data_IF_030141197879
#
_entry.id   IF_030141197879
#
_cell.length_a   1.000
_cell.length_b   1.000
_cell.length_c   1.000
_cell.angle_alpha   90.00
_cell.angle_beta   90.00
_cell.angle_gamma   90.00
#
_symmetry.space_group_name_H-M   'P 1'
#
loop_
_entity.id
_entity.type
_entity.pdbx_description
1 polymer ?
#
# COMPACT_ATOMS: atom_id res chain seq x y z
N UNK A 1 -38.99 3.65 -63.46
CA UNK A 1 -39.60 4.02 -62.26
C UNK A 1 -38.97 3.12 -61.18
N UNK A 2 -38.48 3.92 -60.04
CA UNK A 2 -38.05 3.43 -59.11
C UNK A 2 -38.13 2.28 -58.37
N UNK A 3 -38.34 1.23 -57.93
CA UNK A 3 -39.15 0.18 -57.56
C UNK A 3 -38.72 0.93 -55.98
N UNK A 4 -39.84 0.56 -55.51
CA UNK A 4 -39.53 1.20 -53.57
C UNK A 4 -39.11 -0.22 -53.26
N UNK A 5 -38.61 -0.30 -51.87
CA UNK A 5 -38.65 -1.54 -50.76
C UNK A 5 -39.93 -1.75 -50.11
N UNK A 6 -39.99 -3.06 -50.67
CA UNK A 6 -41.54 -3.66 -50.08
C UNK A 6 -40.98 -3.15 -48.15
N UNK A 7 -41.76 -3.43 -47.53
CA UNK A 7 -42.02 -3.65 -45.87
C UNK A 7 -41.17 -4.52 -45.27
N UNK A 8 -41.99 -6.12 -46.51
CA UNK A 8 -41.27 -7.24 -46.07
C UNK A 8 -39.63 -7.27 -46.15
N UNK A 9 -39.18 -7.00 -47.01
CA UNK A 9 -37.69 -6.53 -47.57
C UNK A 9 -37.05 -5.78 -46.64
N UNK A 10 -37.73 -4.62 -45.99
CA UNK A 10 -37.21 -3.92 -44.73
C UNK A 10 -36.77 -4.40 -43.93
N UNK A 11 -37.74 -4.87 -43.19
CA UNK A 11 -37.91 -5.64 -42.14
C UNK A 11 -36.84 -6.82 -42.09
N UNK A 12 -37.07 -7.83 -43.59
CA UNK A 12 -35.79 -9.01 -43.28
C UNK A 12 -34.13 -8.00 -43.15
N UNK A 13 -33.78 -7.04 -43.93
CA UNK A 13 -32.65 -6.21 -43.42
C UNK A 13 -32.52 -6.19 -42.16
N UNK A 14 -33.72 -5.48 -41.43
CA UNK A 14 -33.12 -5.18 -39.94
C UNK A 14 -33.34 -6.43 -39.09
N UNK A 15 -33.98 -7.11 -39.76
CA UNK A 15 -33.88 -8.74 -38.75
C UNK A 15 -32.24 -8.75 -39.10
N UNK A 16 -32.00 -9.23 -40.05
CA UNK A 16 -30.46 -9.78 -40.84
C UNK A 16 -29.09 -8.84 -39.85
N UNK A 17 -29.30 -7.21 -39.95
CA UNK A 17 -28.69 -6.47 -38.95
C UNK A 17 -28.80 -6.94 -37.92
N UNK A 18 -30.04 -7.13 -37.03
CA UNK A 18 -30.27 -7.01 -35.30
C UNK A 18 -29.12 -8.54 -35.26
N UNK A 19 -29.49 -9.58 -35.99
CA UNK A 19 -28.08 -10.99 -35.66
C UNK A 19 -26.96 -10.78 -35.85
N UNK A 20 -26.28 -9.69 -36.89
CA UNK A 20 -25.11 -9.32 -37.39
C UNK A 20 -24.85 -8.76 -36.03
N UNK A 21 -25.82 -7.39 -35.39
CA UNK A 21 -25.15 -6.94 -34.63
C UNK A 21 -24.85 -7.88 -33.06
N UNK A 22 -25.76 -8.47 -33.27
CA UNK A 22 -25.80 -9.41 -31.74
C UNK A 22 -24.54 -10.13 -31.39
N UNK A 23 -24.11 -10.64 -32.69
CA UNK A 23 -22.72 -11.68 -32.54
C UNK A 23 -21.00 -10.62 -32.79
N UNK A 24 -21.56 -9.69 -33.26
CA UNK A 24 -20.68 -8.71 -33.82
C UNK A 24 -20.24 -7.52 -32.89
N UNK A 25 -20.77 -6.75 -32.18
CA UNK A 25 -20.56 -6.47 -31.01
C UNK A 25 -20.05 -7.06 -29.54
N UNK A 26 -20.29 -8.23 -29.03
CA UNK A 26 -19.48 -9.18 -28.34
C UNK A 26 -18.11 -9.38 -28.98
N UNK A 27 -18.02 -9.64 -29.89
CA UNK A 27 -16.63 -10.27 -30.30
C UNK A 27 -15.32 -8.86 -30.87
N UNK A 28 -16.31 -8.04 -31.20
CA UNK A 28 -15.68 -6.65 -31.38
C UNK A 28 -15.00 -6.12 -29.98
N UNK A 29 -15.99 -6.56 -29.05
CA UNK A 29 -15.40 -5.37 -27.70
C UNK A 29 -14.78 -6.46 -26.92
N UNK A 30 -14.31 -7.68 -27.11
CA UNK A 30 -13.65 -8.61 -26.82
C UNK A 30 -12.34 -8.49 -27.06
N UNK A 31 -12.09 -7.86 -28.81
CA UNK A 31 -10.96 -7.98 -29.40
C UNK A 31 -10.02 -6.14 -28.84
N UNK A 32 -10.92 -5.09 -28.63
CA UNK A 32 -10.98 -4.47 -28.28
C UNK A 32 -10.35 -4.35 -26.96
N UNK A 33 -10.83 -5.27 -25.94
CA UNK A 33 -10.17 -5.31 -24.50
C UNK A 33 -9.56 -6.04 -24.28
N UNK A 34 -8.97 -6.91 -24.86
CA UNK A 34 -7.54 -7.54 -25.41
C UNK A 34 -6.47 -6.77 -25.66
N UNK A 35 -6.91 -5.76 -26.88
CA UNK A 35 -5.72 -4.69 -27.38
C UNK A 35 -5.46 -4.02 -26.24
N UNK A 36 -6.55 -3.46 -25.51
CA UNK A 36 -6.29 -2.83 -24.73
C UNK A 36 -5.30 -2.92 -23.13
N UNK A 37 -5.76 -4.35 -22.85
CA UNK A 37 -4.91 -5.13 -21.86
C UNK A 37 -3.51 -5.00 -22.01
N UNK A 38 -3.08 -5.18 -23.79
CA UNK A 38 -1.92 -5.60 -24.24
C UNK A 38 -0.88 -3.89 -24.23
N UNK A 39 -1.93 -3.20 -24.38
CA UNK A 39 -1.35 -1.77 -24.28
C UNK A 39 -0.44 -1.18 -22.78
N UNK A 40 -1.81 -1.65 -22.09
CA UNK A 40 -1.79 -1.45 -20.38
C UNK A 40 -0.24 -2.12 -20.09
N UNK A 41 -0.29 -3.53 -20.24
CA UNK A 41 0.89 -4.41 -19.71
C UNK A 41 2.00 -3.59 -19.94
N UNK A 42 2.23 -3.27 -21.84
CA UNK A 42 3.27 -2.55 -22.02
C UNK A 42 3.84 -1.30 -21.40
N UNK A 43 2.86 -0.67 -21.14
CA UNK A 43 3.11 0.61 -20.31
C UNK A 43 3.48 0.40 -19.15
N UNK A 44 3.08 -0.73 -18.14
CA UNK A 44 3.63 -0.56 -16.90
C UNK A 44 5.18 -1.60 -17.07
N UNK A 45 5.82 -2.27 -17.96
CA UNK A 45 6.66 -3.07 -18.17
C UNK A 45 8.00 -2.07 -18.81
N UNK A 46 6.87 -1.06 -19.72
CA UNK A 46 8.25 -0.10 -19.71
C UNK A 46 8.37 1.00 -18.69
N UNK A 47 7.37 1.30 -17.50
CA UNK A 47 7.39 2.30 -16.52
C UNK A 47 8.62 1.59 -15.64
N UNK A 48 8.37 0.21 -15.24
CA UNK A 48 9.10 -0.36 -14.43
C UNK A 48 10.37 -0.24 -14.74
N UNK A 49 10.85 -0.73 -16.12
CA UNK A 49 12.68 -0.91 -16.60
C UNK A 49 12.90 0.53 -16.12
N UNK A 50 11.95 1.70 -16.42
CA UNK A 50 12.75 2.76 -16.47
C UNK A 50 12.94 3.62 -15.64
N UNK A 51 12.51 3.25 -14.54
CA UNK A 51 12.37 3.66 -12.99
C UNK A 51 13.36 2.52 -12.54
N UNK A 52 13.76 1.29 -12.65
CA UNK A 52 15.19 0.00 -12.60
C UNK A 52 16.18 0.69 -13.00
N UNK A 53 16.28 1.25 -14.24
CA UNK A 53 17.71 2.26 -14.71
C UNK A 53 17.77 3.19 -13.71
N UNK A 54 17.17 4.42 -13.82
CA UNK A 54 17.63 5.41 -12.78
C UNK A 54 17.72 5.31 -11.98
N UNK A 55 16.79 3.82 -10.61
CA UNK A 55 18.04 3.50 -9.61
C UNK A 55 19.20 3.13 -9.68
N UNK A 56 19.54 1.88 -10.83
CA UNK A 56 20.47 2.09 -11.20
C UNK A 56 21.82 3.17 -11.77
N UNK A 57 21.40 4.06 -12.20
CA UNK A 57 21.88 5.08 -12.30
C UNK A 57 22.19 6.04 -10.68
N UNK A 58 20.96 6.01 -9.91
CA UNK A 58 21.64 6.58 -8.78
C UNK A 58 22.64 5.65 -8.19
N UNK A 59 22.54 4.70 -8.03
CA UNK A 59 23.34 3.80 -6.73
C UNK A 59 24.77 3.77 -7.75
N UNK A 60 25.46 3.91 -8.96
CA UNK A 60 26.71 3.90 -9.71
C UNK A 60 27.24 5.92 -9.13
N UNK A 61 26.11 6.52 -9.23
CA UNK A 61 26.48 7.64 -8.66
C UNK A 61 26.39 8.31 -7.30
N UNK A 62 26.67 7.24 -6.48
CA UNK A 62 26.32 7.22 -5.11
C UNK A 62 25.62 8.17 -4.68
N UNK A 63 24.10 8.49 -5.66
CA UNK A 63 22.68 9.23 -4.92
C UNK A 63 22.57 8.66 -4.24
N UNK A 64 21.65 9.34 -3.23
CA UNK A 64 20.09 8.42 -2.59
C UNK A 64 19.23 8.00 -3.52
N UNK A 65 18.89 6.93 -3.82
CA UNK A 65 17.96 6.01 -4.68
C UNK A 65 16.71 6.14 -3.47
N UNK A 66 15.65 6.41 -5.18
CA UNK A 66 14.80 7.11 -4.62
C UNK A 66 13.57 5.82 -4.43
N UNK A 67 13.09 5.44 -3.54
CA UNK A 67 12.34 4.07 -3.07
C UNK A 67 11.02 4.45 -3.38
N UNK A 68 10.14 5.51 -4.22
CA UNK A 68 9.32 5.11 -4.44
C UNK A 68 8.57 6.13 -5.45
N UNK A 69 8.01 5.49 -6.00
CA UNK A 69 7.37 6.89 -7.44
C UNK A 69 5.60 6.85 -7.06
N UNK A 70 5.13 8.05 -6.66
CA UNK A 70 4.06 8.28 -6.96
C UNK A 70 3.07 8.85 -7.99
N UNK A 71 2.04 7.87 -8.60
CA UNK A 71 1.49 8.28 -9.84
C UNK A 71 -0.29 9.23 -9.46
N UNK A 72 -0.09 9.95 -10.03
CA UNK A 72 -1.72 10.99 -9.66
C UNK A 72 -2.02 11.43 -10.50
N UNK A 73 -3.27 10.98 -11.55
CA UNK A 73 -3.79 12.03 -12.89
C UNK A 73 -2.69 12.33 -13.79
N UNK A 74 -1.70 10.72 -14.08
CA UNK A 74 -1.07 10.94 -14.93
C UNK A 74 0.05 11.19 -14.99
N UNK A 75 0.28 11.95 -13.38
CA UNK A 75 1.67 12.79 -12.82
C UNK A 75 2.58 11.98 -11.95
N UNK A 76 3.89 11.57 -12.38
CA UNK A 76 4.51 11.19 -11.69
C UNK A 76 5.34 11.88 -10.95
N UNK A 77 5.51 11.53 -9.24
CA UNK A 77 6.51 12.47 -8.61
C UNK A 77 7.11 11.37 -7.87
N UNK A 78 8.41 11.22 -7.51
CA UNK A 78 9.27 12.28 -7.56
C UNK A 78 9.04 12.22 -8.94
N UNK A 79 9.54 13.36 -10.26
CA UNK A 79 9.38 13.52 -11.52
C UNK A 79 10.50 12.82 -12.18
N UNK A 80 10.15 12.22 -12.84
CA UNK A 80 10.34 10.77 -14.01
C UNK A 80 10.09 11.73 -15.69
N UNK A 81 11.37 11.60 -16.20
CA UNK A 81 10.87 12.11 -17.45
C UNK A 81 10.18 10.99 -18.88
N UNK A 82 8.83 10.51 -18.24
CA UNK A 82 8.31 9.95 -18.74
C UNK A 82 7.22 9.92 -19.79
N UNK A 83 7.06 10.08 -21.20
CA UNK A 83 5.57 11.00 -21.61
C UNK A 83 4.61 9.74 -22.06
N UNK A 84 3.29 10.21 -21.56
CA UNK A 84 2.35 9.32 -21.97
C UNK A 84 0.91 9.41 -20.98
N UNK A 85 -0.25 8.78 -20.98
CA UNK A 85 -1.10 8.76 -20.43
C UNK A 85 -0.59 7.92 -19.17
N UNK A 86 0.08 8.09 -17.69
CA UNK A 86 0.47 6.91 -16.56
C UNK A 86 -0.73 6.38 -16.11
N UNK A 87 -1.32 5.35 -15.71
CA UNK A 87 -1.89 4.95 -14.94
C UNK A 87 -1.64 5.41 -13.33
N UNK A 88 -3.10 5.36 -12.83
CA UNK A 88 -2.56 6.37 -11.12
C UNK A 88 -2.36 5.00 -10.42
N UNK A 89 -1.55 5.11 -9.21
CA UNK A 89 -0.92 3.85 -8.13
C UNK A 89 0.90 4.70 -7.73
N UNK A 90 1.10 3.51 -6.91
CA UNK A 90 2.30 3.52 -6.15
C UNK A 90 3.43 2.49 -7.29
N UNK A 91 4.57 2.99 -7.09
CA UNK A 91 5.86 2.02 -7.44
C UNK A 91 6.73 2.27 -6.44
N UNK A 92 7.18 1.00 -6.06
CA UNK A 92 8.20 1.24 -4.93
C UNK A 92 9.00 0.29 -5.55
N UNK A 93 10.80 0.64 -4.89
CA UNK A 93 12.09 0.32 -5.41
C UNK A 93 12.91 0.03 -4.49
N UNK A 94 13.18 -1.10 -4.57
CA UNK A 94 13.99 -1.68 -3.35
C UNK A 94 15.73 -1.35 -3.44
N UNK A 95 16.46 -1.61 -2.67
CA UNK A 95 18.41 -1.88 -2.89
C UNK A 95 18.96 -2.22 -4.05
N UNK A 96 18.05 -3.16 -4.35
CA UNK A 96 18.75 -4.12 -5.71
C UNK A 96 17.86 -3.30 -6.68
N UNK A 97 17.35 -1.88 -6.83
CA UNK A 97 16.52 -1.36 -8.06
C UNK A 97 15.59 -2.29 -8.53
N UNK A 98 15.26 -3.28 -8.34
CA UNK A 98 13.78 -4.16 -8.45
C UNK A 98 12.57 -3.28 -8.23
N UNK A 99 11.42 -3.37 -9.20
CA UNK A 99 9.94 -2.73 -8.48
C UNK A 99 9.10 -3.86 -8.34
N UNK A 100 8.24 -3.10 -8.18
CA UNK A 100 6.67 -3.24 -7.45
C UNK A 100 5.60 -2.13 -7.34
N UNK A 101 4.70 -2.81 -7.94
CA UNK A 101 3.80 -1.75 -8.19
C UNK A 101 2.24 -2.61 -7.80
N UNK A 102 1.28 -1.34 -7.65
CA UNK A 102 -0.22 -1.97 -8.01
C UNK A 102 -0.46 -0.05 -8.60
N UNK A 103 -0.98 -0.50 -9.91
CA UNK A 103 -0.88 0.43 -10.46
C UNK A 103 -2.61 0.71 -11.62
N UNK A 104 -3.41 1.33 -11.39
CA UNK A 104 -4.73 1.17 -12.25
C UNK A 104 -4.97 2.12 -13.51
N UNK A 105 -6.08 2.05 -14.41
CA UNK A 105 -6.23 2.98 -15.45
C UNK A 105 -8.12 2.88 -15.47
N UNK A 106 -9.01 3.09 -15.70
CA UNK A 106 -9.72 2.57 -15.79
C UNK A 106 -10.61 1.40 -16.26
N UNK A 107 -10.13 0.68 -16.55
CA UNK A 107 -10.18 -0.43 -17.12
C UNK A 107 -9.04 -1.60 -16.92
N UNK A 108 -8.26 -1.99 -16.18
CA UNK A 108 -7.33 -2.50 -15.72
C UNK A 108 -6.32 -2.36 -13.98
N UNK A 109 -6.22 -3.35 -13.71
CA UNK A 109 -5.69 -3.07 -12.61
C UNK A 109 -3.92 -3.99 -13.04
N UNK A 110 -2.84 -3.40 -12.84
CA UNK A 110 -2.30 -4.28 -12.85
C UNK A 110 -0.78 -4.16 -11.85
N UNK A 111 -0.30 -5.34 -11.50
CA UNK A 111 0.13 -5.27 -10.03
C UNK A 111 1.58 -6.15 -10.66
N UNK A 112 2.59 -6.10 -9.93
CA UNK A 112 3.81 -6.72 -10.30
C UNK A 112 4.72 -6.68 -8.65
N UNK A 113 4.91 -7.62 -8.03
CA UNK A 113 5.55 -8.24 -6.87
C UNK A 113 7.42 -7.66 -7.24
N UNK A 114 8.40 -7.29 -6.26
CA UNK A 114 9.65 -7.35 -6.46
C UNK A 114 9.82 -8.92 -7.27
N UNK A 115 10.67 -9.18 -8.56
CA UNK A 115 11.35 -9.64 -9.13
C UNK A 115 10.24 -11.12 -9.65
N UNK A 116 8.76 -10.73 -10.03
CA UNK A 116 7.42 -10.93 -10.42
C UNK A 116 7.41 -10.59 -11.47
N UNK A 117 6.58 -11.30 -12.24
CA UNK A 117 6.02 -10.68 -13.48
C UNK A 117 4.55 -10.21 -13.42
N UNK A 118 4.83 -9.07 -13.96
CA UNK A 118 3.31 -8.37 -14.44
C UNK A 118 2.00 -8.94 -14.61
N UNK A 119 1.30 -9.04 -13.66
CA UNK A 119 -0.24 -9.54 -13.72
C UNK A 119 -1.51 -8.27 -14.15
N UNK A 120 -1.87 -8.49 -14.99
CA UNK A 120 -3.12 -7.56 -15.54
C UNK A 120 -4.70 -8.21 -14.93
N UNK A 121 -5.27 -7.67 -14.01
CA UNK A 121 -6.83 -7.93 -14.06
C UNK A 121 -7.78 -6.68 -14.68
N UNK A 122 -8.91 -6.92 -14.91
CA UNK A 122 -9.97 -5.94 -15.53
C UNK A 122 -10.19 -5.22 -14.44
N UNK A 123 -9.95 -4.06 -14.73
CA UNK A 123 -10.60 -2.77 -13.43
C UNK A 123 -12.09 -2.97 -14.07
N UNK A 124 -13.05 -3.62 -13.27
CA UNK A 124 -14.52 -3.94 -13.97
C UNK A 124 -15.45 -2.64 -13.06
N UNK A 125 -14.92 -1.50 -12.45
CA UNK A 125 -15.30 -0.47 -11.88
C UNK A 125 -15.95 -1.21 -10.30
N UNK A 126 -16.22 -2.40 -10.35
CA UNK A 126 -16.61 -2.76 -9.48
C UNK A 126 -15.38 -2.46 -8.26
N UNK A 127 -16.35 -1.08 -7.91
CA UNK A 127 -16.23 -0.33 -6.28
C UNK A 127 -15.38 -1.70 -5.58
N UNK A 128 -14.03 -1.40 -4.93
CA UNK A 128 -13.81 -2.07 -3.47
C UNK A 128 -14.67 -1.97 -2.89
N UNK A 129 -15.45 -1.83 -2.60
CA UNK A 129 -17.01 -1.48 -2.07
C UNK A 129 -17.89 -3.20 -2.39
N UNK A 130 -17.51 -3.52 -3.46
CA UNK A 130 -18.55 -4.78 -3.83
C UNK A 130 -17.31 -6.18 -3.95
N UNK A 131 -16.33 -6.32 -2.47
CA UNK A 131 -15.41 -7.01 -2.83
C UNK A 131 -15.90 -7.61 -1.37
N UNK A 132 -16.33 -8.89 -1.09
CA UNK A 132 -16.46 -9.36 0.29
C UNK A 132 -15.02 -8.93 1.41
N UNK A 133 -16.00 -8.06 2.52
CA UNK A 133 -15.00 -8.04 3.47
C UNK A 133 -14.58 -8.62 4.86
N UNK A 134 -13.67 -9.13 5.02
CA UNK A 134 -12.98 -10.23 5.77
C UNK A 134 -12.35 -9.46 7.20
N UNK A 135 -13.04 -9.28 7.94
CA UNK A 135 -11.57 -8.95 9.74
C UNK A 135 -11.11 -9.60 9.79
N UNK A 136 -9.76 -9.35 10.36
CA UNK A 136 -8.51 -9.71 11.00
C UNK A 136 -9.15 -9.72 12.18
N UNK A 137 -8.58 -11.16 12.92
CA UNK A 137 -8.95 -11.48 14.31
C UNK A 137 -8.57 -10.27 15.47
N UNK A 138 -9.13 -9.99 16.11
CA UNK A 138 -8.68 -9.21 17.25
C UNK A 138 -7.44 -10.30 18.06
N UNK A 139 -6.48 -10.12 17.55
CA UNK A 139 -5.51 -10.85 18.51
C UNK A 139 -4.49 -9.74 19.40
N UNK A 140 -3.93 -10.18 20.35
CA UNK A 140 -2.87 -9.55 20.88
C UNK A 140 -1.81 -9.60 19.71
N UNK A 141 -1.46 -9.30 19.00
CA UNK A 141 -1.29 -9.45 17.46
C UNK A 141 0.28 -9.56 17.36
N UNK A 142 0.55 -10.25 17.50
CA UNK A 142 1.99 -10.67 16.54
C UNK A 142 1.24 -11.67 15.41
N UNK A 143 1.77 -12.07 14.21
CA UNK A 143 1.96 -12.27 13.05
C UNK A 143 2.92 -13.85 13.68
N UNK A 144 2.12 -14.45 14.66
CA UNK A 144 2.73 -15.56 15.24
C UNK A 144 2.05 -15.71 16.87
N UNK A 145 0.59 -15.01 17.03
CA UNK A 145 0.20 -15.61 18.25
C UNK A 145 -1.54 -16.49 17.54
N UNK A 146 -1.68 -16.72 16.69
CA UNK A 146 -2.77 -17.42 16.56
C UNK A 146 -2.30 -18.81 16.39
N UNK A 147 -2.67 -19.45 17.16
CA UNK A 147 -2.77 -20.85 17.53
C UNK A 147 -2.03 -21.68 18.39
N UNK A 148 -2.27 -22.09 19.03
CA UNK A 148 -1.40 -23.45 20.36
C UNK A 148 0.16 -23.67 20.29
N UNK A 149 0.26 -22.90 21.14
CA UNK A 149 2.25 -23.65 22.00
C UNK A 149 3.55 -23.19 21.31
N UNK A 150 3.31 -21.95 20.37
CA UNK A 150 4.35 -21.28 19.82
C UNK A 150 4.53 -20.17 20.98
N UNK A 151 5.69 -20.81 21.44
CA UNK A 151 6.02 -19.24 22.35
C UNK A 151 6.38 -18.50 21.81
N UNK A 152 6.00 -16.95 21.24
CA UNK A 152 5.56 -16.89 20.18
C UNK A 152 7.19 -15.78 19.77
N UNK A 153 7.97 -15.57 20.70
CA UNK A 153 9.16 -14.49 20.60
C UNK A 153 9.99 -14.71 19.40
N UNK A 154 10.20 -15.98 18.89
CA UNK A 154 10.89 -16.31 18.04
C UNK A 154 10.83 -15.97 16.59
N UNK A 155 9.66 -15.45 16.40
CA UNK A 155 9.07 -15.50 14.72
C UNK A 155 9.00 -14.34 14.67
N UNK A 156 8.64 -13.21 15.04
CA UNK A 156 8.37 -11.49 15.20
C UNK A 156 9.72 -11.28 14.65
N UNK A 157 10.70 -11.75 15.71
CA UNK A 157 11.89 -11.17 15.15
C UNK A 157 12.64 -11.74 14.33
N UNK A 158 12.39 -12.54 13.38
CA UNK A 158 12.75 -13.59 12.70
C UNK A 158 11.90 -12.83 11.25
N UNK A 159 10.89 -11.91 11.30
CA UNK A 159 10.26 -11.34 9.67
C UNK A 159 10.66 -10.46 9.39
N UNK A 160 11.15 -10.48 7.76
CA UNK A 160 12.09 -9.27 7.32
C UNK A 160 11.03 -8.91 6.36
N UNK A 161 9.65 -9.50 5.91
CA UNK A 161 8.76 -8.40 5.36
C UNK A 161 7.36 -9.09 5.45
N UNK A 162 6.34 -8.34 5.38
CA UNK A 162 5.05 -8.56 5.51
C UNK A 162 4.30 -8.43 4.29
N UNK A 163 3.25 -9.26 3.85
CA UNK A 163 3.10 -8.90 2.35
C UNK A 163 1.35 -9.70 2.07
N UNK A 164 0.59 -8.21 1.85
CA UNK A 164 -1.26 -9.14 2.05
C UNK A 164 -1.43 -8.97 0.62
N UNK A 165 -1.58 -10.27 0.25
CA UNK A 165 -2.21 -10.73 -0.60
C UNK A 165 -3.93 -10.28 -1.30
N UNK A 166 -4.27 -10.59 -2.87
CA UNK A 166 -5.45 -10.36 -2.92
C UNK A 166 -5.87 -12.19 -3.34
N UNK A 167 -5.14 -12.87 -2.93
CA UNK A 167 -5.27 -14.40 -2.85
C UNK A 167 -5.17 -15.43 -1.71
N UNK A 168 -5.83 -16.48 -2.02
CA UNK A 168 -5.21 -17.51 -0.40
C UNK A 168 -4.22 -18.58 -1.34
N UNK A 169 -3.86 -18.55 -1.77
CA UNK A 169 -2.34 -18.95 -2.12
C UNK A 169 -1.27 -19.76 -1.66
N UNK A 170 -1.30 -20.72 -0.48
CA UNK A 170 -0.30 -21.37 -0.09
C UNK A 170 1.14 -22.13 -0.74
N UNK A 171 1.78 -21.57 -0.91
CA UNK A 171 2.92 -21.88 -2.02
C UNK A 171 3.10 -23.67 -0.90
N UNK A 172 4.22 -24.43 -1.64
CA UNK A 172 4.29 -25.44 -1.32
C UNK A 172 5.83 -25.52 -0.06
N UNK A 173 6.30 -24.94 -0.32
CA UNK A 173 7.29 -24.35 0.56
C UNK A 173 6.67 -23.53 1.85
N UNK A 174 5.75 -23.05 1.80
CA UNK A 174 5.34 -22.04 2.93
C UNK A 174 5.49 -23.32 4.36
N UNK A 175 6.54 -22.48 5.12
CA UNK A 175 6.60 -23.74 6.51
C UNK A 175 5.65 -23.77 7.70
N UNK A 176 4.62 -22.46 7.66
CA UNK A 176 3.55 -22.66 8.81
C UNK A 176 2.82 -21.74 8.15
N UNK A 177 1.23 -22.35 8.64
CA UNK A 177 0.26 -21.54 8.21
C UNK A 177 -1.08 -21.78 9.35
N UNK A 178 -2.00 -20.51 9.16
CA UNK A 178 -2.74 -20.34 10.09
C UNK A 178 -3.92 -19.26 9.38
N UNK A 179 -4.88 -19.38 10.38
CA UNK A 179 -6.29 -18.88 10.15
C UNK A 179 -5.99 -17.49 11.23
N UNK A 180 -6.29 -16.36 10.40
CA UNK A 180 -5.83 -14.85 10.42
C UNK A 180 -7.34 -14.07 10.77
N UNK A 181 -8.75 -15.04 10.53
CA UNK A 181 -10.17 -14.49 10.14
C UNK A 181 -10.71 -14.27 11.76
N UNK A 182 -11.32 -13.11 11.94
CA UNK A 182 -12.00 -12.80 13.26
C UNK A 182 -13.04 -13.66 13.28
N UNK A 183 -13.94 -14.47 11.96
CA UNK A 183 -14.80 -15.13 12.08
C UNK A 183 -14.48 -16.92 12.38
N UNK A 184 -12.74 -17.68 12.20
CA UNK A 184 -12.28 -18.55 12.54
C UNK A 184 -12.21 -19.27 11.35
N UNK A 185 -12.98 -18.38 9.98
CA UNK A 185 -13.70 -19.40 8.69
C UNK A 185 -12.91 -19.48 7.67
N UNK A 186 -11.19 -19.48 7.73
CA UNK A 186 -10.28 -19.14 6.60
C UNK A 186 -10.52 -18.44 5.50
N UNK A 187 -11.34 -17.19 6.09
CA UNK A 187 -11.49 -15.95 4.98
C UNK A 187 -10.07 -15.43 4.84
N UNK A 188 -9.79 -15.44 5.88
CA UNK A 188 -8.05 -14.60 6.22
C UNK A 188 -7.12 -15.92 6.30
N UNK A 189 -6.18 -16.10 5.19
CA UNK A 189 -4.93 -16.87 5.83
C UNK A 189 -3.42 -16.45 5.83
N UNK A 190 -3.13 -16.55 6.93
CA UNK A 190 -1.77 -16.04 7.02
C UNK A 190 -0.89 -17.41 6.73
N UNK A 191 0.76 -17.09 5.95
CA UNK A 191 1.80 -18.37 6.55
C UNK A 191 3.08 -17.52 6.44
N UNK A 192 3.81 -18.25 6.54
CA UNK A 192 5.53 -17.67 6.55
C UNK A 192 6.41 -18.76 5.37
N UNK A 193 7.42 -17.92 4.68
CA UNK A 193 8.33 -18.88 4.04
C UNK A 193 9.28 -18.62 4.48
N UNK A 194 10.44 -19.02 4.01
CA UNK A 194 11.65 -19.07 4.51
C UNK A 194 12.54 -17.75 3.63
N UNK A 195 13.61 -17.30 4.12
CA UNK A 195 14.40 -16.37 3.72
C UNK A 195 15.45 -17.33 2.24
N UNK A 196 15.68 -17.02 1.40
CA UNK A 196 16.29 -17.48 0.53
C UNK A 196 17.55 -17.77 0.73
N UNK A 197 18.26 -16.17 1.57
CA UNK A 197 19.71 -16.12 1.79
C UNK A 197 19.80 -16.44 3.18
N UNK A 198 19.00 -16.55 3.90
CA UNK A 198 19.50 -16.22 5.34
C UNK A 198 18.32 -17.63 5.85
N UNK A 199 18.40 -18.87 6.43
CA UNK A 199 17.72 -19.78 6.78
C UNK A 199 16.53 -19.25 7.91
N UNK A 200 17.43 -18.61 8.91
CA UNK A 200 16.53 -17.95 10.30
C UNK A 200 15.59 -17.18 9.97
N UNK A 201 15.50 -16.39 8.88
CA UNK A 201 14.52 -15.80 8.64
C UNK A 201 13.11 -16.01 7.67
N UNK A 202 12.21 -15.10 7.73
CA UNK A 202 11.41 -15.61 7.12
C UNK A 202 10.27 -14.42 6.47
N UNK A 203 9.59 -14.41 5.57
CA UNK A 203 8.84 -13.73 4.47
C UNK A 203 7.16 -14.13 5.22
N UNK A 204 6.66 -13.30 5.83
CA UNK A 204 4.75 -13.64 5.92
C UNK A 204 3.81 -12.82 4.95
N UNK A 205 3.30 -13.73 5.16
CA UNK A 205 1.66 -13.32 3.96
C UNK A 205 1.14 -13.54 4.43
N UNK A 206 -0.25 -12.59 4.03
CA UNK A 206 -1.33 -12.50 4.50
C UNK A 206 -2.35 -12.33 3.25
N UNK A 207 -3.28 -13.66 2.87
CA UNK A 207 -3.75 -13.37 2.12
C UNK A 207 -5.36 -13.60 2.11
N UNK A 208 -6.68 -13.26 1.02
CA UNK A 208 -7.46 -13.35 1.32
C UNK A 208 -8.12 -12.78 -0.09
N UNK A 209 -9.39 -13.60 -0.58
CA UNK A 209 -10.25 -13.27 -1.81
C UNK A 209 -10.97 -11.63 -1.82
N UNK A 210 -10.92 -11.73 -0.65
CA UNK A 210 -11.74 -10.26 -0.52
C UNK A 210 -10.54 -9.12 0.17
N UNK A 211 -11.52 -8.37 0.66
CA UNK A 211 -10.75 -7.09 1.11
C UNK A 211 -10.52 -7.35 2.28
N UNK A 212 -9.12 -7.37 3.20
CA UNK A 212 -9.10 -7.69 4.29
C UNK A 212 -8.56 -6.17 5.39
N UNK A 213 -10.12 -5.81 6.44
CA UNK A 213 -10.15 -5.24 7.37
C UNK A 213 -9.61 -5.29 8.30
N UNK A 214 -8.96 -4.37 8.62
CA UNK A 214 -8.11 -4.14 9.74
C UNK A 214 -9.01 -4.61 10.46
N UNK A 215 -8.71 -4.53 12.29
CA UNK A 215 -9.55 -4.38 13.74
C UNK A 215 -9.60 -3.62 13.93
N UNK A 216 -11.08 -2.51 14.16
CA UNK A 216 -11.07 -1.04 14.45
C UNK A 216 -10.35 -0.74 16.00
N UNK A 217 -9.94 -1.97 16.51
CA UNK A 217 -8.57 -1.79 17.43
C UNK A 217 -7.22 -2.23 17.06
N UNK A 218 -6.33 -1.78 16.30
CA UNK A 218 -5.58 -1.85 15.27
C UNK A 218 -3.85 -1.63 16.32
N UNK A 219 -4.03 -1.40 17.60
CA UNK A 219 -2.99 -1.25 18.40
C UNK A 219 -2.14 -1.95 18.55
N UNK A 220 -0.54 -2.03 18.46
CA UNK A 220 0.48 -3.03 18.39
C UNK A 220 0.23 -3.81 17.48
N UNK A 221 -0.45 -3.63 16.42
CA UNK A 221 -0.67 -4.64 15.19
C UNK A 221 0.81 -4.86 15.01
N UNK A 222 1.76 -4.36 14.48
CA UNK A 222 3.03 -4.67 13.92
C UNK A 222 3.68 -4.48 14.48
N UNK A 223 3.87 -4.52 16.70
CA UNK A 223 5.18 -3.90 17.07
C UNK A 223 5.85 -5.21 17.44
N UNK A 224 6.91 -4.65 17.70
CA UNK A 224 8.09 -5.49 17.98
C UNK A 224 8.70 -6.18 16.86
N UNK A 225 8.59 -6.22 15.45
CA UNK A 225 9.48 -6.49 14.57
C UNK A 225 10.24 -5.60 14.53
N UNK A 226 11.21 -6.61 15.20
CA UNK A 226 12.66 -5.61 15.19
C UNK A 226 13.72 -5.70 13.97
N UNK A 227 13.28 -7.15 12.84
CA UNK A 227 14.14 -7.36 11.54
C UNK A 227 13.43 -7.01 10.62
N UNK A 228 12.50 -6.54 10.53
CA UNK A 228 11.22 -5.77 9.66
C UNK A 228 11.92 -4.85 8.34
N UNK A 229 11.84 -5.01 7.66
CA UNK A 229 12.47 -4.10 6.33
C UNK A 229 11.36 -3.63 5.21
N UNK A 230 10.33 -4.09 5.39
CA UNK A 230 9.14 -3.94 4.40
C UNK A 230 7.93 -4.35 4.86
N UNK A 231 6.66 -3.70 4.71
CA UNK A 231 6.02 -3.93 4.25
C UNK A 231 4.37 -3.86 2.90
N UNK A 232 3.95 -4.68 2.51
CA UNK A 232 3.49 -4.73 0.97
C UNK A 232 1.70 -4.29 2.11
N UNK A 233 0.83 -3.46 1.65
CA UNK A 233 -0.56 -3.77 2.53
C UNK A 233 -1.06 -4.17 1.25
N UNK A 234 -0.70 -3.92 0.34
CA UNK A 234 -2.14 -5.01 -0.83
C UNK A 234 -3.16 -4.39 -0.76
N UNK A 235 -4.56 -5.54 -0.09
CA UNK A 235 -5.45 -5.27 0.04
C UNK A 235 -6.05 -5.08 1.19
N UNK A 236 -5.00 -4.69 1.91
CA UNK A 236 -5.16 -4.36 3.49
C UNK A 236 -6.28 -2.55 3.53
N UNK A 237 -7.69 -2.46 4.35
CA UNK A 237 -7.95 -1.68 4.58
C UNK A 237 -8.09 -1.31 6.17
N UNK A 238 -7.88 -0.23 5.95
CA UNK A 238 -8.00 0.21 7.50
C UNK A 238 -9.50 1.87 7.86
N UNK A 239 -10.16 1.75 6.87
CA UNK A 239 -11.50 2.65 7.09
C UNK A 239 -12.05 2.53 8.53
N UNK A 240 -12.02 1.38 9.32
CA UNK A 240 -12.86 0.87 10.46
C UNK A 240 -12.19 1.27 11.66
N UNK A 241 -10.84 1.44 11.59
CA UNK A 241 -9.70 1.27 12.93
C UNK A 241 -9.82 3.02 12.95
N UNK A 242 -10.34 2.94 14.84
CA UNK A 242 -9.89 3.99 15.50
C UNK A 242 -8.70 3.94 16.63
N UNK A 243 -8.13 3.24 16.64
CA UNK A 243 -6.93 3.19 17.68
C UNK A 243 -5.64 2.41 16.51
N UNK A 244 -4.87 3.44 16.92
CA UNK A 244 -3.69 2.76 16.32
C UNK A 244 -2.10 3.19 16.56
N UNK A 245 -2.87 2.54 18.32
CA UNK A 245 -2.01 3.31 19.77
C UNK A 245 -0.61 1.96 19.20
N UNK A 246 0.64 2.71 19.09
CA UNK A 246 1.81 1.95 18.71
C UNK A 246 1.68 0.45 17.55
N UNK A 247 1.51 1.25 16.72
CA UNK A 247 0.56 0.16 15.62
C UNK A 247 2.21 -0.53 14.91
N UNK A 248 3.32 0.23 15.20
CA UNK A 248 4.83 -0.08 13.99
C UNK A 248 5.70 -0.10 14.89
N UNK A 249 5.41 0.05 16.65
CA UNK A 249 6.38 0.18 17.88
C UNK A 249 7.74 -1.14 17.48
N UNK A 250 8.62 -0.34 17.97
CA UNK A 250 9.78 -1.23 17.57
C UNK A 250 10.33 -2.09 16.52
N UNK A 251 9.86 -0.99 15.33
CA UNK A 251 10.20 -1.58 14.09
C UNK A 251 11.42 -0.99 13.80
N UNK A 252 12.12 -1.34 14.32
CA UNK A 252 13.38 -0.90 14.58
C UNK A 252 14.68 -1.18 13.27
N UNK A 253 14.55 -2.13 12.52
CA UNK A 253 15.15 -1.89 10.84
C UNK A 253 14.16 -1.30 10.04
N UNK A 254 13.56 -0.96 10.22
CA UNK A 254 12.45 -0.75 9.06
C UNK A 254 12.90 1.20 8.95
N UNK A 255 13.33 1.04 7.39
CA UNK A 255 13.91 2.37 6.82
C UNK A 255 12.93 3.40 6.40
N UNK A 256 11.83 3.15 5.80
CA UNK A 256 10.68 3.29 5.05
C UNK A 256 9.50 2.31 5.00
N UNK A 257 8.57 3.21 5.17
CA UNK A 257 6.70 2.45 5.10
C UNK A 257 6.18 3.60 4.04
N UNK A 258 5.38 2.64 3.35
CA UNK A 258 4.32 3.79 2.82
C UNK A 258 2.76 2.89 3.74
N UNK A 259 2.26 3.88 3.80
CA UNK A 259 1.32 4.31 4.30
C UNK A 259 0.15 4.99 3.69
N UNK A 260 0.54 5.39 2.13
CA UNK A 260 -0.98 5.92 1.21
C UNK A 260 -2.15 5.46 1.08
N UNK A 261 -2.07 4.11 1.18
CA UNK A 261 -3.52 3.28 1.76
C UNK A 261 -4.39 3.86 2.61
N UNK A 262 -3.72 4.04 3.84
CA UNK A 262 -4.49 4.20 4.71
C UNK A 262 -5.89 5.38 4.84
N UNK A 263 -6.52 4.80 5.35
CA UNK A 263 -7.66 5.74 5.71
C UNK A 263 -7.98 5.42 7.48
N UNK A 264 -7.32 7.01 7.73
CA UNK A 264 -7.10 7.19 9.08
C UNK A 264 -8.10 8.37 9.46
N UNK A 265 -9.80 8.53 8.34
CA UNK A 265 -10.21 9.33 9.03
C UNK A 265 -11.73 9.24 10.55
N UNK A 266 -11.22 7.63 10.95
CA UNK A 266 -11.95 7.84 11.99
C UNK A 266 -10.97 7.26 13.17
N UNK A 267 -9.96 7.03 13.12
CA UNK A 267 -8.38 7.43 14.49
C UNK A 267 -8.79 8.56 15.35
N UNK A 268 -8.86 7.70 15.92
CA UNK A 268 -8.68 8.83 17.70
C UNK A 268 -7.35 9.06 18.60
N UNK A 269 -6.72 7.88 18.47
CA UNK A 269 -5.53 7.44 19.07
C UNK A 269 -4.60 6.76 18.12
N UNK A 270 -3.07 8.05 17.75
CA UNK A 270 -2.04 7.11 17.33
C UNK A 270 -0.43 7.54 18.07
N UNK A 271 -0.91 7.47 19.57
CA UNK A 271 0.38 7.54 20.20
C UNK A 271 1.05 6.68 19.78
N UNK A 272 2.35 6.88 20.29
CA UNK A 272 3.61 6.06 19.99
C UNK A 272 3.57 4.90 18.66
N UNK A 273 2.94 5.51 17.92
CA UNK A 273 2.62 4.41 16.45
C UNK A 273 3.96 3.91 15.96
N UNK A 274 5.10 4.88 16.08
CA UNK A 274 6.20 4.57 15.09
C UNK A 274 7.66 4.63 16.60
N UNK A 275 6.75 4.49 17.74
CA UNK A 275 7.80 4.49 18.17
C UNK A 275 9.30 3.72 18.65
N UNK A 276 10.34 3.95 18.83
CA UNK A 276 11.48 3.09 18.44
C UNK A 276 11.94 2.61 17.26
N UNK A 277 11.20 3.44 16.11
CA UNK A 277 11.58 2.73 14.93
C UNK A 277 12.98 3.96 14.41
N UNK A 278 14.08 2.97 14.82
CA UNK A 278 15.35 3.71 15.03
C UNK A 278 16.26 3.92 13.44
N UNK A 279 15.82 2.80 12.53
CA UNK A 279 16.25 3.48 10.84
C UNK A 279 14.90 4.12 10.09
N UNK A 280 14.10 4.57 10.99
CA UNK A 280 13.25 5.22 10.23
C UNK A 280 13.77 6.34 9.44
N UNK A 281 13.91 6.68 8.04
CA UNK A 281 14.87 8.15 7.76
C UNK A 281 13.43 8.83 7.30
N UNK A 282 12.68 8.30 6.42
CA UNK A 282 11.21 9.63 6.19
C UNK A 282 9.92 8.96 6.61
N UNK A 283 9.16 9.89 6.58
CA UNK A 283 7.45 9.38 6.63
C UNK A 283 6.59 10.27 5.74
N UNK A 284 5.90 9.84 4.63
CA UNK A 284 4.58 10.48 4.26
C UNK A 284 3.80 10.35 4.53
N UNK A 285 2.88 11.60 5.88
CA UNK A 285 1.56 11.00 6.17
C UNK A 285 0.52 12.21 6.00
N UNK A 286 0.98 12.95 4.47
CA UNK A 286 0.13 13.76 4.49
C UNK A 286 -1.05 13.17 3.54
N UNK A 287 -1.48 12.53 4.15
CA UNK A 287 -2.84 11.42 2.97
C UNK A 287 -3.58 11.13 4.72
N UNK A 288 -2.84 11.49 5.99
CA UNK A 288 -3.37 11.22 6.65
C UNK A 288 -4.68 12.25 7.48
N UNK A 289 -5.99 11.55 8.04
CA UNK A 289 -6.98 12.91 8.29
C UNK A 289 -6.60 12.65 9.55
N UNK A 290 -6.14 13.86 9.77
CA UNK A 290 -5.92 13.64 11.62
C UNK A 290 -6.47 14.67 12.58
N UNK A 291 -8.08 15.14 12.03
CA UNK A 291 -8.95 15.95 12.41
C UNK A 291 -9.77 15.08 13.69
N UNK A 292 -10.01 13.80 13.59
CA UNK A 292 -10.47 13.18 14.79
C UNK A 292 -9.83 12.85 16.20
N UNK A 293 -8.24 12.77 15.71
CA UNK A 293 -6.97 12.01 16.43
C UNK A 293 -7.09 12.92 17.75
N UNK A 294 -7.50 12.66 18.95
CA UNK A 294 -7.03 13.34 19.96
C UNK A 294 -5.50 13.04 20.74
N UNK A 295 -4.81 11.99 20.11
CA UNK A 295 -3.48 11.78 20.82
C UNK A 295 -2.73 11.04 19.85
N UNK A 296 -1.57 11.69 19.57
CA UNK A 296 -0.28 11.75 19.03
C UNK A 296 1.47 11.25 19.79
N UNK A 297 0.71 11.28 21.63
CA UNK A 297 1.88 10.95 22.53
C UNK A 297 2.87 10.42 21.79
N UNK A 298 4.39 10.69 22.17
CA UNK A 298 5.39 10.15 21.66
C UNK A 298 5.15 8.96 20.21
N UNK A 299 4.48 9.77 19.11
CA UNK A 299 4.17 9.10 18.23
C UNK A 299 5.79 9.08 17.30
N UNK A 300 6.63 9.28 17.32
CA UNK A 300 8.04 9.31 16.67
C UNK A 300 9.45 9.54 17.79
N UNK A 301 9.03 9.04 19.34
CA UNK A 301 9.95 9.17 20.12
C UNK A 301 10.85 8.22 19.97
N UNK A 302 12.40 8.58 19.89
CA UNK A 302 13.38 7.41 19.34
C UNK A 302 13.64 6.73 18.24
N UNK A 303 12.86 8.11 17.47
CA UNK A 303 13.28 7.36 16.17
C UNK A 303 14.20 8.43 15.70
N UNK A 304 15.60 7.79 15.98
CA UNK A 304 16.65 8.48 16.08
C UNK A 304 17.14 8.61 14.11
N UNK A 305 17.31 8.29 12.95
CA UNK A 305 17.39 8.30 12.17
C UNK A 305 16.24 9.40 11.04
N UNK A 306 14.96 9.55 11.33
CA UNK A 306 14.17 10.38 11.65
C UNK A 306 14.53 11.74 10.63
N UNK A 307 15.05 11.89 9.31
CA UNK A 307 15.45 13.63 9.42
C UNK A 307 13.81 13.99 8.22
N UNK A 308 13.13 13.50 7.87
CA UNK A 308 12.25 14.08 7.17
C UNK A 308 10.75 13.79 7.77
N UNK A 309 9.42 14.47 7.98
CA UNK A 309 8.41 14.55 8.02
C UNK A 309 7.06 14.82 7.26
N UNK A 310 6.36 14.20 6.57
CA UNK A 310 5.49 15.20 6.01
C UNK A 310 4.13 14.76 6.95
N UNK A 311 3.77 15.61 7.19
CA UNK A 311 3.04 15.84 8.29
C UNK A 311 1.45 15.39 7.34
N UNK A 312 0.13 14.95 8.54
CA UNK A 312 -0.90 15.63 8.54
C UNK A 312 -1.86 16.45 8.14
N UNK A 313 -2.50 17.16 7.68
CA UNK A 313 -3.11 18.40 7.51
C UNK A 313 -4.23 18.23 8.82
N UNK A 314 -4.56 19.27 9.44
CA UNK A 314 -5.58 19.18 10.19
C UNK A 314 -5.85 18.52 12.12
N UNK A 315 -4.49 18.86 12.05
CA UNK A 315 -3.77 18.12 13.30
C UNK A 315 -4.77 19.47 14.56
N UNK A 316 -5.64 18.68 15.19
CA UNK A 316 -6.53 19.94 16.56
C UNK A 316 -5.42 20.38 16.80
N UNK A 317 -6.33 21.76 17.33
CA UNK A 317 -5.44 22.46 18.44
C UNK A 317 -5.55 21.81 20.44
N UNK A 318 -6.26 21.04 20.10
CA UNK A 318 -7.06 19.76 21.03
C UNK A 318 -6.08 18.54 21.58
N UNK A 319 -5.27 18.08 20.26
CA UNK A 319 -4.63 16.76 20.18
C UNK A 319 -3.24 16.81 21.17
N UNK A 320 -3.31 15.70 21.96
CA UNK A 320 -2.10 15.64 22.68
C UNK A 320 -0.97 15.22 22.03
N UNK A 321 0.10 16.21 22.25
CA UNK A 321 1.28 16.11 21.33
C UNK A 321 2.46 15.97 22.17
N UNK A 322 2.39 15.31 23.29
CA UNK A 322 3.45 15.19 24.64
C UNK A 322 4.28 14.56 24.13
N UNK A 323 5.67 14.73 24.02
CA UNK A 323 6.96 14.19 23.35
C UNK A 323 7.01 13.72 22.05
N UNK A 324 6.25 13.82 21.16
CA UNK A 324 5.70 13.54 20.12
C UNK A 324 7.24 13.07 19.49
N UNK A 325 8.08 13.86 19.10
CA UNK A 325 9.33 13.41 18.68
C UNK A 325 10.67 13.82 19.62
N UNK A 326 11.76 12.82 19.67
CA UNK A 326 13.07 13.62 20.12
C UNK A 326 13.67 14.56 19.42
N UNK A 327 13.49 14.76 18.13
CA UNK A 327 14.57 15.27 17.37
C UNK A 327 13.81 17.10 16.94
N UNK A 328 14.07 17.95 16.72
CA UNK A 328 14.06 19.30 16.45
C UNK A 328 14.04 19.34 15.02
N UNK A 329 12.75 19.77 14.21
CA UNK A 329 12.31 19.99 12.97
C UNK A 329 12.44 21.34 12.17
N UNK A 330 12.81 22.52 11.00
CA UNK A 330 12.60 22.95 10.55
C UNK A 330 11.44 22.64 9.38
N UNK A 331 10.72 23.70 9.64
CA UNK A 331 9.01 22.88 9.05
C UNK A 331 9.67 23.90 7.26
N UNK A 332 8.60 23.48 6.47
CA UNK A 332 8.59 23.99 4.90
C UNK A 332 7.36 25.78 5.01
N UNK A 333 6.88 25.54 6.26
CA UNK A 333 6.45 26.74 6.68
C UNK A 333 7.00 27.71 7.02
N UNK A 334 8.15 27.56 7.19
CA UNK A 334 9.66 28.67 7.42
C UNK A 334 9.65 28.83 9.02
N UNK A 335 8.56 27.78 9.86
CA UNK A 335 9.12 27.65 11.20
C UNK A 335 10.15 26.58 11.69
N UNK A 336 10.69 26.78 13.10
CA UNK A 336 11.33 25.62 13.53
C UNK A 336 10.62 25.03 14.97
N UNK A 337 10.56 23.71 14.65
CA UNK A 337 9.56 23.36 15.82
C UNK A 337 10.51 22.75 16.79
N UNK A 338 10.49 22.99 17.91
CA UNK A 338 11.76 22.24 19.20
C UNK A 338 10.92 20.73 19.23
N UNK A 339 11.92 19.87 19.78
CA UNK A 339 11.67 18.40 20.28
C UNK A 339 10.46 18.60 21.07
N UNK A 340 9.75 17.61 20.92
CA UNK A 340 8.33 17.26 21.65
C UNK A 340 7.32 18.33 20.67
N UNK A 341 7.44 19.10 19.86
CA UNK A 341 6.18 19.92 19.16
C UNK A 341 6.33 19.57 18.13
N UNK A 342 4.99 19.76 17.88
CA UNK A 342 4.63 19.90 16.19
C UNK A 342 3.32 20.56 15.76
N UNK A 343 3.51 21.55 14.29
CA UNK A 343 2.18 22.36 13.97
C UNK A 343 0.86 21.70 14.16
N UNK A 344 0.20 22.44 14.86
CA UNK A 344 -1.34 22.42 15.01
C UNK A 344 -1.92 23.25 14.11
N UNK A 345 -3.58 22.84 13.78
CA UNK A 345 -4.38 23.81 13.05
C UNK A 345 -4.00 24.23 11.77
N UNK A 346 -2.77 23.40 10.71
CA UNK A 346 -2.22 23.37 9.74
C UNK A 346 -3.72 23.21 8.90
N UNK A 347 -4.04 24.10 8.01
CA UNK A 347 -4.98 23.20 6.77
C UNK A 347 -4.33 22.79 5.21
N UNK A 348 -2.94 22.70 5.56
CA UNK A 348 -2.22 21.78 4.30
C UNK A 348 -1.23 20.93 4.90
N UNK A 349 -0.69 19.98 4.38
CA UNK A 349 0.27 19.41 4.79
C UNK A 349 1.83 20.07 4.98
N UNK A 350 2.64 19.95 5.93
CA UNK A 350 3.76 20.55 5.91
C UNK A 350 4.94 19.78 6.56
N UNK A 351 6.11 19.69 5.36
CA UNK A 351 7.17 18.77 5.41
C UNK A 351 8.14 19.53 6.53
N UNK A 352 8.51 18.70 7.52
CA UNK A 352 9.71 18.95 8.82
C UNK A 352 11.32 18.20 8.21
N UNK A 353 12.30 18.88 8.25
CA UNK A 353 13.48 18.51 8.08
C UNK A 353 14.07 18.36 9.65
N UNK A 354 14.91 17.54 10.26
CA UNK A 354 15.44 17.35 11.20
C UNK A 354 16.78 18.62 11.03
N UNK A 355 16.59 19.46 11.97
CA UNK A 355 17.63 20.20 12.45
C UNK A 355 19.21 19.43 12.73
N UNK A 356 20.42 19.56 12.60
CA UNK A 356 21.14 19.56 12.44
C UNK A 356 21.46 19.23 14.10
N UNK A 357 21.97 18.67 15.43
CA UNK A 357 22.39 18.51 16.70
C UNK A 357 23.27 20.01 17.00
#
# INVERSE_FOLDING_TARGET
>A
MKKGFTLIELLAVILILGIIALIAIPTVNNILLESRKGAFSSTLTNLGKAIEEKCTLEQIKNQNITTSYIITNGVISPNLDIKGNLPDGIIYVNNECSVSFTLSDQNFIGQKEFEGEVVITKNDGSNTNNRPHYTLRKSDFAIGYVGKDIQSSDYIEQILSITFKNDKNIPNDAVETWDMSEAGDNSIIGYIVKDSDDENYYHAYIGSDGIIDSNPNSSYMFSGFTNLRSINFGNFNTSTVTNMMGMFESASTLESINLSSFDTSNVTDMSGMFIYCENLKSLDLSNFDASNVTNMEMMFADCWSLNQIRIPKNISSSTNITDITSSRFAGSDGNSYPAGTFPKGNSTSITLTAEPA
#
